data_IF_901396515072
#
_entry.id   IF_901396515072
#
_cell.length_a   1.000
_cell.length_b   1.000
_cell.length_c   1.000
_cell.angle_alpha   90.00
_cell.angle_beta   90.00
_cell.angle_gamma   90.00
#
_symmetry.space_group_name_H-M   'P 1'
#
loop_
_entity.id
_entity.type
_entity.pdbx_description
1 polymer ?
#
# COMPACT_ATOMS: atom_id res chain seq x y z
N UNK A 1 36.85 6.05 12.33
CA UNK A 1 37.33 7.86 11.78
C UNK A 1 36.77 8.43 13.07
N UNK A 2 37.05 8.93 14.06
CA UNK A 2 36.94 9.10 15.27
C UNK A 2 36.35 10.59 15.37
N UNK A 3 35.47 10.41 16.70
CA UNK A 3 34.54 11.85 17.11
C UNK A 3 34.44 12.71 17.39
N UNK A 4 36.02 13.50 16.87
CA UNK A 4 36.47 14.97 16.79
C UNK A 4 35.59 15.63 15.76
N UNK A 5 36.14 15.27 14.49
CA UNK A 5 35.09 15.50 13.43
C UNK A 5 33.38 15.84 13.81
N UNK A 6 33.01 15.17 14.32
CA UNK A 6 31.50 15.36 14.17
C UNK A 6 31.28 16.54 15.55
N UNK A 7 31.75 16.50 16.69
CA UNK A 7 32.08 17.54 17.54
C UNK A 7 32.12 19.02 17.11
N UNK A 8 33.09 18.80 16.12
CA UNK A 8 33.16 20.38 15.30
C UNK A 8 32.01 20.87 14.51
N UNK A 9 31.34 19.75 13.43
CA UNK A 9 30.73 19.80 12.84
C UNK A 9 29.39 20.60 13.52
N UNK A 10 29.27 19.58 14.84
CA UNK A 10 27.52 20.30 15.45
C UNK A 10 28.04 21.67 16.30
N UNK A 11 29.05 22.01 16.98
CA UNK A 11 29.78 23.48 17.27
C UNK A 11 29.10 24.27 16.63
N UNK A 12 29.99 24.09 14.97
CA UNK A 12 29.43 25.05 13.77
C UNK A 12 27.87 25.26 13.63
N UNK A 13 27.67 23.99 13.58
CA UNK A 13 25.99 24.09 13.33
C UNK A 13 25.11 24.82 14.42
N UNK A 14 25.64 24.94 15.61
CA UNK A 14 24.85 25.42 16.94
C UNK A 14 25.12 27.02 16.97
N UNK A 15 25.90 27.47 16.18
CA UNK A 15 26.01 28.77 15.54
C UNK A 15 26.50 29.88 17.30
N UNK A 16 26.91 29.50 18.76
CA UNK A 16 26.47 29.84 19.62
C UNK A 16 25.81 30.03 20.74
N UNK A 17 25.06 29.66 20.34
CA UNK A 17 23.68 29.27 21.45
C UNK A 17 22.97 28.01 21.09
N UNK A 18 22.75 28.07 23.35
CA UNK A 18 21.92 26.91 24.22
C UNK A 18 22.47 25.95 23.91
N UNK A 19 22.97 25.40 25.11
CA UNK A 19 23.08 23.87 25.39
C UNK A 19 21.93 23.38 25.45
N UNK A 20 22.06 21.89 25.02
CA UNK A 20 20.87 21.00 24.14
C UNK A 20 20.30 20.79 25.74
N UNK A 21 18.67 20.85 25.94
CA UNK A 21 18.77 20.61 27.20
C UNK A 21 18.80 19.19 27.81
N UNK A 22 18.34 17.78 26.56
CA UNK A 22 18.26 16.74 26.75
C UNK A 22 19.09 15.99 25.81
N UNK A 23 20.65 15.24 26.26
CA UNK A 23 21.28 14.31 25.35
C UNK A 23 20.86 13.20 26.29
N UNK A 24 20.41 11.92 24.86
CA UNK A 24 20.51 10.59 24.98
C UNK A 24 21.30 9.71 24.39
N UNK A 25 22.04 8.85 25.23
CA UNK A 25 23.57 8.13 25.03
C UNK A 25 23.59 6.80 25.19
N UNK A 26 23.80 5.93 23.93
CA UNK A 26 24.06 4.49 23.91
C UNK A 26 25.44 3.94 24.65
N UNK A 27 26.26 4.45 23.70
CA UNK A 27 27.53 3.63 24.35
C UNK A 27 28.56 5.16 24.78
N UNK A 28 29.59 4.64 25.05
CA UNK A 28 30.90 5.87 25.65
C UNK A 28 31.82 5.99 24.85
N UNK A 29 31.03 5.89 23.24
CA UNK A 29 31.28 6.54 21.99
C UNK A 29 30.65 8.04 22.06
N UNK A 30 29.84 8.43 22.00
CA UNK A 30 28.82 9.30 22.67
C UNK A 30 29.44 10.40 23.59
N UNK A 31 30.53 10.24 24.02
CA UNK A 31 30.64 11.09 25.88
C UNK A 31 31.28 12.89 25.03
N UNK A 32 31.59 13.07 23.74
CA UNK A 32 31.96 14.55 23.40
C UNK A 32 30.15 14.78 23.05
N UNK A 33 29.26 14.31 22.70
CA UNK A 33 27.89 15.17 22.35
C UNK A 33 27.52 15.30 23.59
N UNK A 34 27.28 14.06 24.50
CA UNK A 34 26.52 14.24 25.94
C UNK A 34 27.31 15.57 26.70
N UNK A 35 28.40 16.45 26.56
CA UNK A 35 28.84 17.42 27.22
C UNK A 35 28.57 18.34 26.70
N UNK A 36 27.92 18.70 25.51
CA UNK A 36 27.08 19.69 25.13
C UNK A 36 25.52 19.37 25.61
N UNK A 37 25.15 19.01 26.27
CA UNK A 37 23.79 18.51 26.64
C UNK A 37 23.90 18.94 28.20
N UNK A 38 22.70 19.76 29.11
CA UNK A 38 22.42 20.00 30.02
C UNK A 38 21.75 18.53 31.04
N UNK A 39 21.03 17.86 30.51
CA UNK A 39 20.29 16.56 30.94
C UNK A 39 21.22 15.30 30.71
N UNK A 40 21.43 14.91 31.04
CA UNK A 40 22.23 13.51 30.44
C UNK A 40 21.90 12.12 30.63
N UNK A 41 21.41 11.19 29.73
CA UNK A 41 20.58 10.01 30.28
C UNK A 41 21.28 9.05 29.17
N UNK A 42 22.35 8.16 30.06
CA UNK A 42 22.63 7.35 29.58
C UNK A 42 21.87 6.26 29.48
N UNK A 43 21.48 5.48 28.11
CA UNK A 43 20.48 4.24 28.67
C UNK A 43 21.63 3.52 27.31
N UNK A 44 21.77 2.83 28.80
CA UNK A 44 22.40 1.24 28.63
C UNK A 44 21.32 0.48 27.62
N UNK A 45 21.61 0.15 26.72
CA UNK A 45 20.91 -0.67 26.24
C UNK A 45 19.98 -2.06 26.65
N UNK A 46 19.16 -1.69 27.18
CA UNK A 46 18.68 -3.23 27.49
C UNK A 46 18.24 -4.01 26.42
N UNK A 47 19.75 -4.86 25.92
CA UNK A 47 19.32 -5.70 24.80
C UNK A 47 18.01 -6.04 25.14
N UNK A 48 16.81 -6.41 25.73
CA UNK A 48 15.68 -7.22 26.01
C UNK A 48 14.74 -6.22 26.01
N UNK A 49 14.85 -5.01 25.71
CA UNK A 49 13.48 -3.59 25.74
C UNK A 49 12.70 -4.25 24.73
N UNK A 50 11.23 -4.35 24.87
CA UNK A 50 10.30 -5.37 23.71
C UNK A 50 10.00 -3.77 22.70
N UNK A 51 9.28 -3.52 21.60
CA UNK A 51 9.31 -2.65 21.10
C UNK A 51 7.69 -2.63 21.62
N UNK A 52 7.28 -1.45 21.88
CA UNK A 52 6.16 -0.82 22.48
C UNK A 52 5.03 -1.71 21.48
N UNK A 53 3.98 -2.25 22.36
CA UNK A 53 2.54 -2.60 21.56
C UNK A 53 1.87 -1.57 20.89
N UNK A 54 1.21 -2.12 19.61
CA UNK A 54 0.25 -0.90 19.12
C UNK A 54 -0.42 -0.42 19.85
N UNK A 55 -1.43 -0.74 21.21
CA UNK A 55 -2.23 -0.62 21.92
C UNK A 55 -1.79 0.49 22.82
N UNK A 56 -0.11 0.90 23.13
CA UNK A 56 0.25 1.67 23.95
C UNK A 56 0.80 3.07 23.45
N UNK A 57 0.55 3.27 22.02
CA UNK A 57 0.96 4.32 21.23
C UNK A 57 0.48 5.09 21.50
N UNK A 58 1.16 6.42 21.69
CA UNK A 58 0.17 7.98 22.59
C UNK A 58 -0.76 8.50 21.34
N UNK A 59 -0.28 7.63 19.91
CA UNK A 59 -0.50 8.28 18.57
C UNK A 59 -0.76 7.11 17.60
N UNK A 60 -1.86 6.72 17.18
CA UNK A 60 -2.53 5.84 16.54
C UNK A 60 -1.19 5.66 14.94
N UNK A 61 -0.45 5.04 15.00
CA UNK A 61 0.24 5.12 13.57
C UNK A 61 -0.74 4.10 12.21
N UNK A 62 -0.69 5.54 11.90
CA UNK A 62 -1.63 5.69 10.45
C UNK A 62 -1.16 5.87 9.30
N UNK A 63 0.13 6.84 9.37
CA UNK A 63 0.84 7.01 7.91
C UNK A 63 2.12 6.28 8.06
N UNK A 64 3.02 5.45 7.54
CA UNK A 64 4.51 5.16 7.74
C UNK A 64 4.82 5.05 6.47
N UNK A 65 5.98 5.45 5.99
CA UNK A 65 6.82 5.24 4.59
C UNK A 65 8.03 4.83 4.93
N UNK A 66 8.54 4.14 3.71
CA UNK A 66 9.57 3.34 3.58
C UNK A 66 9.08 1.42 3.32
N UNK A 67 10.53 0.88 2.36
CA UNK A 67 10.14 -0.32 2.23
C UNK A 67 10.60 -1.60 2.22
N UNK A 68 11.17 -1.93 3.35
CA UNK A 68 12.00 -2.36 4.27
C UNK A 68 11.29 -3.14 5.18
N UNK A 69 10.41 -4.39 5.82
CA UNK A 69 9.64 -4.52 6.49
C UNK A 69 10.97 -4.68 8.14
N UNK A 70 11.84 -5.66 8.15
CA UNK A 70 12.58 -5.82 9.16
C UNK A 70 13.48 -4.56 9.62
N UNK A 71 13.48 -4.58 10.75
CA UNK A 71 14.40 -3.04 11.13
C UNK A 71 16.01 -3.63 10.42
N UNK A 72 16.56 -2.63 10.07
CA UNK A 72 17.83 -2.95 9.61
C UNK A 72 19.26 -3.39 10.65
N UNK A 73 18.97 -4.18 11.05
CA UNK A 73 20.18 -5.21 12.12
C UNK A 73 21.13 -5.69 11.11
N UNK A 74 22.61 -5.44 11.21
CA UNK A 74 23.63 -6.16 10.61
C UNK A 74 23.16 -7.09 9.70
N UNK A 75 22.53 -8.24 10.35
CA UNK A 75 22.16 -9.28 9.88
C UNK A 75 21.15 -9.23 8.62
N UNK A 76 20.35 -8.62 9.10
CA UNK A 76 18.79 -8.25 8.83
C UNK A 76 19.42 -7.85 6.57
N UNK A 77 20.04 -6.69 7.48
CA UNK A 77 20.83 -6.09 6.19
C UNK A 77 21.34 -6.41 5.18
N UNK A 78 22.40 -7.54 5.75
CA UNK A 78 23.22 -8.57 4.76
C UNK A 78 21.93 -9.44 4.45
N UNK A 79 20.97 -9.89 4.55
CA UNK A 79 19.88 -10.90 4.29
C UNK A 79 19.29 -10.30 3.04
N UNK A 80 18.78 -9.28 3.21
CA UNK A 80 18.35 -8.54 2.29
C UNK A 80 19.04 -7.72 0.87
N UNK A 81 20.35 -7.62 1.55
CA UNK A 81 21.22 -7.67 0.30
C UNK A 81 21.89 -8.49 -0.34
N UNK A 82 22.00 -9.55 0.18
CA UNK A 82 22.13 -11.26 -0.78
C UNK A 82 20.98 -11.29 -1.31
N UNK A 83 19.58 -10.92 -0.94
CA UNK A 83 18.07 -11.62 -1.37
C UNK A 83 17.92 -10.76 -2.65
N UNK A 84 18.43 -9.33 -2.54
CA UNK A 84 17.93 -8.68 -3.90
C UNK A 84 18.51 -9.19 -5.27
N UNK A 85 19.54 -9.93 -5.71
CA UNK A 85 19.89 -9.72 -6.67
C UNK A 85 18.91 -11.65 -7.35
N UNK A 86 18.51 -12.27 -6.16
CA UNK A 86 17.64 -13.26 -6.74
C UNK A 86 16.28 -12.27 -6.46
N UNK A 87 15.99 -12.09 -5.92
CA UNK A 87 14.35 -10.99 -5.16
C UNK A 87 14.31 -10.73 -7.02
N UNK A 88 15.08 -9.67 -7.68
CA UNK A 88 15.40 -9.17 -8.90
C UNK A 88 15.01 -10.21 -10.38
N UNK A 89 14.97 -11.84 -10.33
CA UNK A 89 14.99 -12.56 -11.18
C UNK A 89 14.08 -13.11 -10.22
N UNK A 90 13.49 -13.00 -9.05
CA UNK A 90 11.79 -14.00 -8.99
C UNK A 90 10.57 -13.03 -9.05
N UNK A 91 11.35 -11.74 -9.33
CA UNK A 91 9.87 -10.37 -9.51
C UNK A 91 9.51 -10.54 -11.18
N UNK A 92 11.08 -10.34 -11.90
CA UNK A 92 10.47 -10.85 -13.67
C UNK A 92 10.33 -11.90 -13.40
N UNK A 93 10.37 -13.26 -13.57
CA UNK A 93 9.37 -14.32 -13.57
C UNK A 93 8.29 -14.03 -13.18
N UNK A 94 7.88 -13.61 -11.95
CA UNK A 94 6.34 -13.57 -11.58
C UNK A 94 5.44 -12.56 -12.42
N UNK A 95 5.86 -11.57 -13.12
CA UNK A 95 5.69 -10.75 -14.18
C UNK A 95 5.35 -11.71 -15.17
N UNK A 96 5.86 -11.98 -15.81
CA UNK A 96 6.04 -12.64 -16.71
C UNK A 96 5.05 -14.08 -16.65
N UNK A 97 5.13 -14.50 -15.52
CA UNK A 97 3.52 -15.04 -15.09
C UNK A 97 2.28 -14.73 -15.22
N UNK A 98 2.26 -13.31 -14.86
CA UNK A 98 0.56 -12.78 -14.73
C UNK A 98 0.75 -12.12 -16.03
N UNK A 99 1.31 -12.03 -17.40
CA UNK A 99 1.50 -11.70 -18.66
C UNK A 99 1.09 -12.37 -19.42
N UNK A 100 1.12 -14.12 -18.73
CA UNK A 100 0.37 -15.25 -19.59
C UNK A 100 -0.84 -15.59 -19.65
N UNK A 101 -1.47 -16.51 -20.70
CA UNK A 101 -2.77 -17.16 -20.40
C UNK A 101 -2.91 -18.28 -20.97
N UNK A 102 -3.12 -19.45 -20.07
CA UNK A 102 -4.22 -19.08 -19.06
C UNK A 102 -4.03 -18.61 -17.74
N UNK A 103 -5.15 -18.30 -17.28
CA UNK A 103 -5.20 -18.24 -15.74
C UNK A 103 -4.91 -18.95 -14.62
N UNK A 104 -5.15 -20.81 -15.45
CA UNK A 104 -4.98 -21.66 -14.82
C UNK A 104 -3.61 -22.13 -14.38
N UNK A 105 -3.18 -21.75 -15.40
CA UNK A 105 -1.71 -21.91 -15.26
C UNK A 105 -0.79 -20.75 -14.70
N UNK A 106 -1.32 -19.71 -14.80
CA UNK A 106 -0.47 -18.65 -13.83
C UNK A 106 -0.87 -18.64 -12.61
N UNK A 107 -1.74 -19.63 -12.00
CA UNK A 107 -2.38 -19.58 -10.40
C UNK A 107 -1.41 -20.53 -9.96
N UNK A 108 -1.03 -21.44 -10.67
CA UNK A 108 -0.04 -22.88 -10.54
C UNK A 108 0.94 -22.54 -10.53
N UNK A 109 1.70 -21.29 -11.69
CA UNK A 109 3.36 -21.01 -11.47
C UNK A 109 3.27 -19.78 -10.76
N UNK A 110 2.00 -18.76 -10.37
CA UNK A 110 2.40 -18.04 -9.10
C UNK A 110 2.78 -18.79 -7.94
N UNK A 111 1.44 -19.75 -7.67
CA UNK A 111 1.81 -20.67 -6.15
C UNK A 111 3.40 -21.25 -6.28
N UNK A 112 4.02 -21.35 -7.75
CA UNK A 112 5.11 -21.80 -7.48
C UNK A 112 6.19 -21.22 -7.06
N UNK A 113 5.93 -20.09 -7.50
CA UNK A 113 6.75 -19.57 -7.53
C UNK A 113 6.77 -18.96 -5.33
N UNK A 114 6.20 -19.16 -4.64
CA UNK A 114 5.89 -18.92 -3.54
C UNK A 114 4.51 -17.67 -3.11
N UNK A 115 4.11 -17.28 -4.11
CA UNK A 115 2.80 -16.35 -3.72
C UNK A 115 1.67 -17.18 -3.32
N UNK A 116 0.68 -16.74 -2.55
CA UNK A 116 -0.31 -16.91 -1.78
C UNK A 116 -1.17 -16.40 -1.78
N UNK A 117 -2.32 -16.71 -2.96
CA UNK A 117 -3.67 -16.29 -2.99
C UNK A 117 -4.99 -16.92 -2.15
N UNK A 118 -5.55 -15.95 -0.83
CA UNK A 118 -6.87 -16.94 -0.41
C UNK A 118 -7.69 -15.79 -1.16
N UNK A 119 -8.65 -16.48 -2.01
CA UNK A 119 -9.84 -15.58 -2.04
C UNK A 119 -11.43 -16.26 -1.60
N UNK A 120 -12.24 -16.13 -1.02
CA UNK A 120 -13.44 -16.37 -0.41
C UNK A 120 -14.98 -15.25 -1.23
N UNK A 121 -15.81 -15.69 -1.48
CA UNK A 121 -16.64 -15.57 -2.10
C UNK A 121 -17.94 -15.55 -1.43
N UNK A 122 -18.99 -14.61 -0.88
CA UNK A 122 -19.91 -14.77 0.01
C UNK A 122 -20.80 -14.47 -1.51
N UNK A 123 -21.44 -14.35 -2.44
CA UNK A 123 -22.11 -14.89 -3.55
C UNK A 123 -21.52 -15.61 -4.57
N UNK A 124 -22.34 -16.67 -5.17
CA UNK A 124 -21.94 -17.52 -6.28
C UNK A 124 -21.02 -16.71 -7.32
N UNK A 125 -19.37 -16.90 -7.91
CA UNK A 125 -19.25 -16.17 -8.55
C UNK A 125 -19.82 -16.50 -9.90
N UNK A 126 -20.39 -15.13 -10.95
CA UNK A 126 -21.31 -15.09 -11.88
C UNK A 126 -20.07 -15.66 -12.90
N UNK A 127 -20.44 -16.83 -13.22
CA UNK A 127 -19.45 -17.64 -14.53
C UNK A 127 -19.78 -16.52 -15.46
N UNK A 128 -19.08 -16.51 -16.40
CA UNK A 128 -18.90 -15.49 -18.32
C UNK A 128 -20.38 -16.21 -19.01
N UNK A 129 -20.43 -17.11 -18.95
CA UNK A 129 -21.48 -18.06 -19.39
C UNK A 129 -23.22 -17.42 -19.23
N UNK A 130 -23.34 -17.33 -17.88
CA UNK A 130 -24.56 -16.62 -17.17
C UNK A 130 -25.33 -15.20 -17.18
N UNK A 131 -23.96 -14.25 -17.82
CA UNK A 131 -24.26 -13.21 -17.16
C UNK A 131 -24.93 -12.53 -17.90
N UNK A 132 -25.80 -11.77 -17.70
CA UNK A 132 -26.63 -10.37 -17.67
C UNK A 132 -25.67 -9.40 -18.48
N UNK A 133 -26.29 -8.71 -19.11
CA UNK A 133 -25.48 -7.82 -19.79
C UNK A 133 -24.61 -6.48 -18.68
N UNK A 134 -25.16 -6.70 -17.48
CA UNK A 134 -24.48 -5.40 -16.21
C UNK A 134 -22.81 -6.23 -16.16
N UNK A 135 -22.15 -4.90 -16.00
CA UNK A 135 -21.27 -4.95 -16.16
C UNK A 135 -20.74 -5.11 -14.24
N UNK A 136 -19.95 -5.28 -13.81
CA UNK A 136 -19.59 -5.50 -11.95
C UNK A 136 -18.71 -4.20 -11.74
N UNK A 137 -18.79 -3.45 -11.14
CA UNK A 137 -17.76 -2.02 -10.31
C UNK A 137 -17.26 -3.11 -9.25
N UNK A 138 -16.01 -3.48 -8.94
CA UNK A 138 -15.56 -4.26 -7.85
C UNK A 138 -14.46 -2.12 -6.92
N UNK A 139 -14.71 -2.84 -5.81
CA UNK A 139 -14.73 -1.38 -4.49
C UNK A 139 -14.05 -2.31 -3.67
N UNK A 140 -12.19 -1.93 -3.49
CA UNK A 140 -11.15 -2.60 -2.86
C UNK A 140 -10.76 -1.55 -1.95
N UNK A 141 -10.42 -1.78 -0.87
CA UNK A 141 -9.26 -0.88 -0.21
C UNK A 141 -7.74 -1.37 -0.45
N UNK A 142 -6.96 -0.22 -0.16
CA UNK A 142 -5.65 -0.46 -1.20
C UNK A 142 -4.24 -0.55 -0.59
N UNK A 143 -3.54 -1.49 -0.50
CA UNK A 143 -2.87 -2.17 -0.40
C UNK A 143 -1.26 -2.00 -0.87
N UNK A 144 -1.69 -2.31 -2.07
CA UNK A 144 -0.26 -2.12 -3.33
C UNK A 144 -0.97 -1.73 -4.27
N UNK A 145 -0.08 -1.29 -5.01
CA UNK A 145 -0.50 -1.17 -6.72
C UNK A 145 -1.02 -2.72 -7.64
N UNK A 146 -0.56 -3.60 -6.91
CA UNK A 146 -1.06 -5.19 -7.74
C UNK A 146 -2.40 -5.50 -7.30
N UNK A 147 -2.90 -5.34 -5.84
CA UNK A 147 -4.26 -5.21 -5.65
C UNK A 147 -5.85 -5.79 -6.91
N UNK A 148 -5.63 -5.15 -7.99
CA UNK A 148 -6.54 -4.88 -9.21
C UNK A 148 -6.22 -6.00 -9.89
N UNK A 149 -4.74 -6.64 -9.59
CA UNK A 149 -4.33 -7.62 -10.76
C UNK A 149 -4.23 -8.90 -9.93
N UNK A 150 -4.60 -9.16 -8.75
CA UNK A 150 -4.65 -10.40 -8.12
C UNK A 150 -6.74 -10.70 -7.83
N UNK A 151 -7.19 -9.64 -7.85
CA UNK A 151 -8.70 -9.74 -8.12
C UNK A 151 -9.48 -10.27 -8.83
N UNK A 152 -8.33 -9.51 -10.32
CA UNK A 152 -8.66 -10.26 -11.71
C UNK A 152 -8.18 -11.71 -11.92
N UNK A 153 -7.09 -11.78 -11.19
CA UNK A 153 -6.43 -12.95 -11.22
C UNK A 153 -7.58 -13.68 -10.05
N UNK A 154 -7.53 -13.76 -9.31
CA UNK A 154 -8.46 -14.98 -8.38
C UNK A 154 -10.31 -14.88 -8.90
N UNK A 155 -10.33 -13.85 -9.87
CA UNK A 155 -12.11 -13.91 -10.72
C UNK A 155 -12.06 -14.75 -11.76
N UNK A 156 -10.50 -14.75 -12.02
CA UNK A 156 -10.24 -15.44 -13.54
C UNK A 156 -11.04 -15.17 -15.13
N UNK A 157 -10.90 -13.41 -14.79
CA UNK A 157 -10.89 -12.93 -15.76
C UNK A 157 -10.27 -11.37 -15.76
N UNK A 158 -10.27 -10.62 -17.03
CA UNK A 158 -9.81 -9.41 -17.02
C UNK A 158 -10.79 -8.57 -16.28
N UNK A 159 -10.19 -7.38 -15.55
CA UNK A 159 -11.07 -6.47 -14.84
C UNK A 159 -10.44 -5.31 -15.09
N UNK A 160 -10.56 -4.49 -15.81
CA UNK A 160 -10.14 -3.05 -16.12
C UNK A 160 -9.73 -2.26 -14.81
N UNK A 161 -8.52 -2.07 -14.31
CA UNK A 161 -8.43 -0.89 -12.88
C UNK A 161 -8.39 0.49 -13.41
N UNK A 162 -9.11 1.15 -12.54
CA UNK A 162 -8.89 2.32 -12.41
C UNK A 162 -7.67 3.16 -11.34
N UNK A 163 -6.73 3.97 -12.00
CA UNK A 163 -5.59 4.08 -11.67
C UNK A 163 -5.42 5.80 -11.73
N UNK A 164 -4.82 6.19 -9.64
CA UNK A 164 -4.33 7.15 -10.10
C UNK A 164 -2.72 7.65 -10.18
N UNK A 165 -2.77 8.20 -10.72
CA UNK A 165 -0.63 8.72 -11.07
C UNK A 165 0.14 7.26 -11.03
N UNK A 166 -0.71 6.72 -11.70
CA UNK A 166 0.97 4.99 -12.05
C UNK A 166 1.62 5.85 -13.07
N UNK A 167 2.88 5.22 -13.17
CA UNK A 167 3.98 5.23 -14.02
C UNK A 167 3.73 4.37 -15.28
N UNK A 168 4.30 5.08 -16.33
CA UNK A 168 3.89 4.53 -18.20
C UNK A 168 4.59 2.62 -18.08
N UNK A 169 5.86 2.82 -17.10
CA UNK A 169 6.19 1.60 -16.80
C UNK A 169 4.94 0.60 -15.94
N UNK A 170 4.45 1.14 -15.35
CA UNK A 170 3.27 -0.07 -14.25
C UNK A 170 2.30 -0.12 -15.46
N UNK A 171 1.61 0.77 -16.17
CA UNK A 171 0.54 0.19 -17.04
C UNK A 171 1.76 -0.48 -17.93
N UNK A 172 2.57 -0.27 -18.45
CA UNK A 172 3.16 -1.48 -19.67
C UNK A 172 3.27 -3.17 -19.09
N UNK A 173 3.68 -3.21 -17.58
CA UNK A 173 3.83 -4.38 -17.40
C UNK A 173 2.64 -4.74 -17.08
N UNK A 174 1.45 -3.99 -16.59
CA UNK A 174 -0.05 -4.86 -16.42
C UNK A 174 -0.62 -6.02 -17.10
N UNK A 175 -1.06 -6.96 -16.42
CA UNK A 175 -1.46 -7.68 -17.14
C UNK A 175 -2.97 -7.79 -17.36
N UNK A 176 -3.49 -6.38 -16.80
CA UNK A 176 -4.96 -6.00 -17.08
C UNK A 176 -5.18 -4.40 -17.72
N UNK A 177 -6.11 -4.45 -18.24
CA UNK A 177 -6.48 -3.55 -18.91
C UNK A 177 -6.22 -2.24 -17.69
N UNK A 178 -5.77 -1.09 -17.94
CA UNK A 178 -5.80 0.33 -16.91
C UNK A 178 -5.82 1.73 -17.53
N UNK A 179 -7.23 2.28 -16.60
CA UNK A 179 -7.67 3.16 -17.07
C UNK A 179 -6.80 4.69 -15.97
N UNK A 180 -6.11 5.40 -16.90
CA UNK A 180 -5.86 7.04 -15.78
C UNK A 180 -6.69 7.77 -15.25
N UNK A 181 -6.91 7.79 -13.97
CA UNK A 181 -8.02 8.88 -13.60
C UNK A 181 -7.13 10.67 -13.68
N UNK A 182 -7.77 11.73 -14.10
CA UNK A 182 -7.21 13.22 -13.99
C UNK A 182 -7.07 13.73 -12.52
N UNK A 183 -8.26 13.40 -11.42
CA UNK A 183 -9.17 14.07 -10.67
C UNK A 183 -9.11 15.08 -10.68
N UNK A 184 -10.48 14.93 -11.86
CA UNK A 184 -11.48 15.76 -12.16
C UNK A 184 -12.81 14.94 -12.16
N UNK A 185 -13.67 15.01 -11.24
CA UNK A 185 -14.59 14.29 -11.02
C UNK A 185 -15.91 13.90 -12.21
N UNK A 186 -15.49 15.23 -12.65
CA UNK A 186 -16.56 14.62 -14.25
C UNK A 186 -15.82 14.59 -15.38
N UNK A 187 -14.58 14.42 -15.54
CA UNK A 187 -14.16 13.83 -16.53
C UNK A 187 -13.48 12.10 -15.93
N UNK A 188 -13.77 12.05 -14.83
CA UNK A 188 -13.27 10.61 -14.27
C UNK A 188 -14.20 9.96 -14.13
N UNK A 189 -15.87 10.28 -14.05
CA UNK A 189 -17.03 9.61 -13.80
C UNK A 189 -17.18 9.62 -15.47
N UNK A 190 -17.43 10.37 -16.19
CA UNK A 190 -17.66 9.85 -17.45
C UNK A 190 -16.47 8.77 -18.03
N UNK A 191 -15.94 8.87 -17.48
CA UNK A 191 -14.53 7.35 -17.79
C UNK A 191 -14.76 6.24 -17.77
N UNK A 192 -15.33 6.23 -15.80
CA UNK A 192 -15.29 5.32 -15.29
C UNK A 192 -17.13 4.56 -15.97
N UNK A 193 -17.86 5.69 -16.26
CA UNK A 193 -18.96 4.74 -17.46
C UNK A 193 -18.89 3.90 -18.60
N UNK A 194 -17.99 5.15 -19.23
CA UNK A 194 -17.59 4.53 -20.59
C UNK A 194 -16.58 2.98 -20.29
N UNK A 195 -15.96 2.72 -19.44
CA UNK A 195 -15.55 1.88 -19.24
C UNK A 195 -16.54 0.51 -18.45
N UNK A 196 -16.87 0.51 -17.56
CA UNK A 196 -18.17 -0.29 -17.13
C UNK A 196 -18.90 -0.58 -17.96
N UNK A 197 -19.43 -0.26 -19.10
CA UNK A 197 -19.94 -0.04 -20.29
C UNK A 197 -19.48 -1.30 -20.90
N UNK A 198 -17.97 -1.68 -20.95
CA UNK A 198 -17.78 -2.42 -22.31
C UNK A 198 -16.83 -3.46 -21.17
N UNK A 199 -16.83 -3.61 -19.91
CA UNK A 199 -16.22 -4.41 -18.88
C UNK A 199 -16.02 -4.16 -17.95
N UNK A 200 -16.00 -5.24 -16.81
CA UNK A 200 -15.84 -4.90 -15.14
C UNK A 200 -14.88 -3.93 -14.94
N UNK A 201 -15.22 -3.33 -13.78
CA UNK A 201 -14.20 -1.99 -13.58
C UNK A 201 -13.57 -3.09 -11.91
N UNK A 202 -12.37 -2.03 -11.43
CA UNK A 202 -11.94 -2.16 -9.98
C UNK A 202 -11.59 -0.78 -10.09
N UNK A 203 -11.65 -0.44 -8.60
CA UNK A 203 -11.30 0.65 -8.41
C UNK A 203 -11.53 0.67 -6.71
N UNK A 204 -10.02 1.36 -6.25
CA UNK A 204 -9.09 1.55 -4.81
C UNK A 204 -9.88 3.07 -4.69
N UNK A 205 -10.98 3.60 -3.78
CA UNK A 205 -11.50 4.82 -3.87
C UNK A 205 -10.51 5.69 -2.79
N UNK A 206 -9.80 4.91 -1.71
CA UNK A 206 -8.96 5.53 -1.05
C UNK A 206 -8.01 6.82 -2.10
N UNK A 207 -7.41 6.21 -3.05
CA UNK A 207 -6.73 7.23 -3.99
C UNK A 207 -5.26 6.84 -3.61
N UNK A 208 -4.72 5.93 -2.67
CA UNK A 208 -3.71 5.74 -2.47
C UNK A 208 -3.61 4.46 -1.74
N UNK A 209 -2.34 4.04 -1.42
CA UNK A 209 -2.25 2.07 -0.51
C UNK A 209 -2.14 2.98 0.35
N UNK A 210 -2.34 2.47 1.30
CA UNK A 210 -2.19 2.23 2.74
C UNK A 210 -1.99 1.22 3.59
N UNK A 211 -0.60 0.80 4.38
CA UNK A 211 -0.05 -0.65 4.74
C UNK A 211 -0.16 -0.78 6.12
N UNK A 212 -1.21 0.30 6.70
CA UNK A 212 -1.70 0.06 8.19
C UNK A 212 -3.22 -0.33 8.48
N UNK A 213 -3.39 -0.86 9.64
CA UNK A 213 -4.99 -1.78 9.59
C UNK A 213 -5.66 -0.62 9.82
N UNK A 214 -5.51 0.25 8.98
CA UNK A 214 -6.75 1.52 8.71
C UNK A 214 -6.82 1.62 7.21
N UNK A 215 -7.94 1.81 7.13
CA UNK A 215 -9.18 2.47 5.71
C UNK A 215 -8.94 3.82 5.33
N UNK A 216 -8.32 4.64 4.92
CA UNK A 216 -8.80 6.05 4.03
C UNK A 216 -10.72 6.37 3.86
N UNK A 217 -10.65 7.52 4.29
CA UNK A 217 -12.01 7.98 3.36
C UNK A 217 -12.04 7.38 1.83
N UNK A 218 -12.98 6.93 1.49
CA UNK A 218 -13.54 6.32 0.36
C UNK A 218 -14.22 7.37 -0.50
N UNK A 219 -13.98 7.74 -1.51
CA UNK A 219 -14.27 9.03 -2.20
C UNK A 219 -15.35 7.98 -2.44
N UNK A 220 -16.54 8.84 -2.98
CA UNK A 220 -18.01 8.60 -3.34
C UNK A 220 -18.25 8.23 -4.56
N UNK A 221 -17.99 8.68 -5.47
CA UNK A 221 -17.51 8.95 -7.16
C UNK A 221 -17.93 7.58 -7.57
N UNK A 222 -17.27 6.20 -6.82
CA UNK A 222 -17.63 5.22 -7.68
C UNK A 222 -19.33 4.74 -7.34
N UNK A 223 -19.90 5.50 -6.20
CA UNK A 223 -21.56 5.18 -6.17
C UNK A 223 -22.66 5.49 -6.53
N UNK A 224 -21.77 6.92 -7.48
CA UNK A 224 -22.73 7.31 -8.42
C UNK A 224 -22.47 6.85 -9.93
N UNK A 225 -21.75 5.88 -10.03
CA UNK A 225 -21.76 5.37 -11.75
C UNK A 225 -22.18 3.82 -11.71
N UNK A 226 -22.23 3.01 -10.65
CA UNK A 226 -22.25 1.59 -10.89
C UNK A 226 -23.91 1.29 -10.17
N UNK A 227 -24.82 0.87 -10.57
CA UNK A 227 -25.91 0.23 -9.75
C UNK A 227 -25.65 -0.83 -9.23
N UNK A 228 -24.74 -1.83 -9.94
CA UNK A 228 -24.12 -3.12 -9.15
C UNK A 228 -22.88 -2.66 -8.27
N UNK A 229 -22.43 -2.75 -7.14
CA UNK A 229 -21.35 -2.65 -6.63
C UNK A 229 -20.84 -3.92 -5.62
N UNK A 230 -19.37 -4.87 -5.78
CA UNK A 230 -18.94 -5.97 -5.18
C UNK A 230 -18.02 -5.35 -4.32
N UNK A 231 -18.11 -4.81 -3.32
CA UNK A 231 -16.98 -4.55 -2.09
C UNK A 231 -16.00 -6.06 -1.89
N UNK A 232 -14.65 -5.57 -2.09
CA UNK A 232 -13.51 -6.36 -2.05
C UNK A 232 -12.78 -6.55 -1.09
N UNK A 233 -12.61 -6.87 0.46
CA UNK A 233 -11.47 -6.47 1.34
C UNK A 233 -10.56 -6.94 0.88
N UNK A 234 -9.23 -6.71 1.23
CA UNK A 234 -8.06 -7.25 0.60
C UNK A 234 -6.85 -7.25 1.50
N UNK A 235 -6.46 -7.82 1.59
CA UNK A 235 -4.98 -8.12 2.67
C UNK A 235 -3.88 -8.60 2.44
N UNK A 236 -2.81 -8.20 2.97
CA UNK A 236 -1.66 -8.49 2.16
C UNK A 236 -0.66 -8.66 3.46
N UNK A 237 0.86 -9.34 2.79
CA UNK A 237 1.32 -9.51 3.80
C UNK A 237 3.17 -9.55 2.92
N UNK A 238 3.71 -9.60 3.35
CA UNK A 238 5.37 -9.38 2.71
C UNK A 238 6.23 -9.71 4.20
N UNK A 239 7.45 -10.63 3.95
CA UNK A 239 8.59 -10.63 4.52
C UNK A 239 9.27 -9.58 4.86
N UNK A 240 9.94 -9.03 3.81
CA UNK A 240 11.31 -8.57 3.51
C UNK A 240 10.72 -6.65 3.02
N UNK A 241 9.75 -6.97 2.09
CA UNK A 241 9.45 -5.40 1.39
C UNK A 241 8.08 -5.06 1.70
N UNK A 242 7.67 -3.84 2.06
CA UNK A 242 6.65 -3.14 1.70
C UNK A 242 6.56 -2.82 0.42
N UNK A 243 4.94 -2.88 -0.44
CA UNK A 243 4.40 -2.85 -1.94
C UNK A 243 3.82 -1.43 -1.51
N UNK A 244 4.22 -0.53 -0.98
CA UNK A 244 3.87 1.03 -0.93
C UNK A 244 4.87 1.75 -0.48
N UNK A 245 5.36 2.91 -1.21
CA UNK A 245 6.46 3.97 -0.85
C UNK A 245 5.31 5.24 -0.94
N UNK A 246 5.88 6.13 -0.29
CA UNK A 246 5.34 7.82 -0.43
C UNK A 246 6.84 8.62 -1.30
N UNK A 247 8.20 8.11 -0.88
CA UNK A 247 8.79 8.77 -1.46
C UNK A 247 9.47 7.57 -2.78
N UNK A 248 10.53 8.87 -3.47
CA UNK A 248 10.71 7.70 -4.58
C UNK A 248 10.03 7.47 -6.24
N UNK A 249 10.72 6.71 -6.72
CA UNK A 249 10.14 5.67 -7.55
C UNK A 249 8.61 4.70 -7.34
N UNK A 250 7.44 5.16 -7.33
CA UNK A 250 6.54 4.38 -7.33
C UNK A 250 6.41 2.79 -8.13
N UNK A 251 6.59 3.34 -9.23
CA UNK A 251 6.67 1.69 -10.39
C UNK A 251 7.33 1.00 -10.04
N UNK A 252 8.34 0.86 -8.82
CA UNK A 252 9.23 -0.11 -7.90
C UNK A 252 8.50 -1.11 -6.84
N UNK A 253 7.29 -0.52 -6.31
CA UNK A 253 6.56 -0.57 -5.41
C UNK A 253 6.07 -1.82 -5.56
N UNK A 254 5.33 -2.72 -6.51
CA UNK A 254 5.13 -3.72 -7.10
C UNK A 254 6.38 -4.23 -6.82
N UNK A 255 7.29 -4.07 -7.53
CA UNK A 255 8.74 -4.76 -7.66
C UNK A 255 8.63 -5.49 -6.11
N UNK A 256 9.19 -4.48 -5.39
CA UNK A 256 9.58 -5.07 -3.90
C UNK A 256 8.46 -5.88 -3.45
N UNK A 257 6.97 -5.93 -3.51
CA UNK A 257 6.47 -6.25 -2.82
C UNK A 257 6.37 -7.88 -3.74
N UNK A 258 6.60 -8.07 -5.15
CA UNK A 258 6.51 -9.15 -5.23
C UNK A 258 7.96 -9.77 -5.64
N UNK A 259 9.10 -9.08 -4.90
CA UNK A 259 10.51 -9.63 -4.58
C UNK A 259 10.26 -10.45 -3.26
N UNK A 260 9.20 -10.45 -2.28
CA UNK A 260 9.43 -11.28 -1.29
C UNK A 260 9.41 -12.68 -1.34
N UNK A 261 10.13 -13.32 -0.43
CA UNK A 261 10.04 -14.75 -0.90
C UNK A 261 8.63 -15.24 -1.17
N UNK A 262 7.71 -15.09 0.16
CA UNK A 262 6.64 -16.01 -0.13
C UNK A 262 5.29 -14.96 0.22
N UNK A 263 4.87 -13.72 -0.54
CA UNK A 263 4.03 -12.99 -0.01
C UNK A 263 2.42 -13.67 -0.10
N UNK A 264 2.08 -13.03 0.81
CA UNK A 264 0.09 -13.07 0.52
C UNK A 264 -0.61 -12.52 0.12
N UNK A 265 -2.06 -12.89 -0.36
CA UNK A 265 -2.86 -11.97 -0.32
C UNK A 265 -4.53 -12.72 -0.03
N UNK A 266 -5.10 -12.07 0.88
CA UNK A 266 -6.22 -12.13 1.61
C UNK A 266 -7.45 -11.72 0.37
N UNK A 267 -8.68 -12.06 0.14
CA UNK A 267 -9.36 -11.39 -0.77
C UNK A 267 -11.12 -12.34 -0.17
N UNK A 268 -11.52 -10.91 0.33
CA UNK A 268 -13.06 -11.15 0.46
C UNK A 268 -13.76 -10.42 -0.27
N UNK A 269 -14.19 -11.15 -1.46
CA UNK A 269 -15.58 -10.43 -2.34
C UNK A 269 -17.11 -10.37 -1.21
N UNK A 270 -17.72 -9.42 -1.02
CA UNK A 270 -18.71 -9.41 0.08
C UNK A 270 -19.57 -9.60 -1.17
N UNK A 271 -21.30 -9.25 -0.33
CA UNK A 271 -22.04 -9.44 -0.75
C UNK A 271 -22.50 -8.16 -1.43
N UNK A 272 -23.20 -8.04 -2.72
CA UNK A 272 -23.36 -6.80 -3.94
C UNK A 272 -24.28 -5.82 -2.96
N UNK A 273 -23.99 -4.32 -3.04
CA UNK A 273 -24.31 -3.33 -2.49
C UNK A 273 -25.00 -2.53 -3.82
N UNK A 274 -26.49 -2.14 -3.65
CA UNK A 274 -27.03 -1.58 -5.00
C UNK A 274 -26.69 0.02 -4.97
N UNK A 275 -25.56 0.64 -5.82
CA UNK A 275 -25.68 2.00 -6.09
C UNK A 275 -27.17 3.15 -6.26
N UNK A 276 -26.96 4.10 -6.25
CA UNK A 276 -27.94 4.91 -6.69
C UNK A 276 -29.36 4.93 -5.23
N UNK A 277 -29.52 4.20 -4.43
CA UNK A 277 -30.65 3.92 -3.52
C UNK A 277 -30.39 4.93 -2.68
N UNK A 278 -29.25 5.12 -2.25
CA UNK A 278 -28.86 5.68 -1.09
C UNK A 278 -27.93 7.20 -0.95
N UNK A 279 -27.79 7.83 -0.47
CA UNK A 279 -26.72 9.15 -0.57
C UNK A 279 -25.38 9.05 -1.15
N UNK A 280 -24.67 8.72 -1.81
CA UNK A 280 -23.55 8.40 -2.57
C UNK A 280 -22.53 8.47 -1.38
N UNK A 281 -23.14 9.12 -0.28
CA UNK A 281 -22.05 9.45 0.74
C UNK A 281 -22.15 8.00 1.90
N UNK A 282 -23.44 7.95 2.13
CA UNK A 282 -23.82 6.55 2.72
C UNK A 282 -23.65 5.61 2.31
N UNK A 283 -23.49 5.23 0.90
CA UNK A 283 -22.89 4.31 0.03
C UNK A 283 -21.41 3.52 0.27
N UNK A 284 -20.42 4.95 0.17
CA UNK A 284 -19.21 5.23 0.31
C UNK A 284 -18.88 4.62 1.87
N UNK A 285 -19.30 5.08 2.91
CA UNK A 285 -19.02 4.99 4.20
C UNK A 285 -19.65 3.75 4.35
N UNK A 286 -20.52 2.93 4.01
CA UNK A 286 -21.05 1.62 4.35
C UNK A 286 -20.61 0.54 3.93
N UNK A 287 -20.14 0.69 2.84
CA UNK A 287 -18.51 -0.14 1.86
C UNK A 287 -17.31 0.03 2.70
N UNK A 288 -16.89 1.12 3.45
CA UNK A 288 -15.76 1.35 3.84
C UNK A 288 -15.81 0.57 4.93
N UNK A 289 -16.77 1.06 5.76
CA UNK A 289 -17.22 0.07 7.18
C UNK A 289 -17.26 -1.49 7.21
N UNK A 290 -17.72 -1.65 6.18
CA UNK A 290 -18.24 -3.05 5.64
C UNK A 290 -16.84 -4.05 5.71
N UNK A 291 -15.77 -3.57 4.48
CA UNK A 291 -14.64 -3.70 4.30
C UNK A 291 -13.60 -3.76 5.27
N UNK A 292 -13.69 -2.41 6.49
CA UNK A 292 -12.88 -2.76 8.01
C UNK A 292 -13.20 -3.55 8.53
N UNK A 293 -15.03 -3.79 8.78
CA UNK A 293 -14.77 -5.13 9.51
C UNK A 293 -14.92 -6.41 9.42
N UNK A 294 -14.93 -6.48 8.11
CA UNK A 294 -14.22 -8.29 7.64
C UNK A 294 -13.15 -8.21 7.95
N UNK A 295 -12.19 -7.42 7.36
CA UNK A 295 -10.51 -7.17 8.27
C UNK A 295 -10.22 -6.95 8.86
N UNK A 296 -10.98 -6.50 10.32
CA UNK A 296 -10.57 -5.64 11.23
C UNK A 296 -10.12 -4.70 11.43
N UNK A 297 -9.70 -3.58 10.24
CA UNK A 297 -9.40 -2.12 10.11
C UNK A 297 -10.29 -0.99 10.98
N UNK A 298 -9.62 0.00 11.17
CA UNK A 298 -9.93 0.80 11.65
C UNK A 298 -10.42 1.72 10.79
N UNK A 299 -11.76 2.46 10.30
CA UNK A 299 -11.75 3.26 9.03
C UNK A 299 -11.92 4.94 9.73
N UNK A 300 -11.16 5.33 8.60
CA UNK A 300 -10.58 6.91 8.95
C UNK A 300 -11.25 7.92 8.40
N UNK A 301 -11.27 9.10 8.91
CA UNK A 301 -11.51 9.87 7.31
C UNK A 301 -10.94 11.20 7.48
N UNK A 302 -9.14 10.41 7.26
CA UNK A 302 -8.41 10.66 6.41
C UNK A 302 -8.16 10.36 5.65
N UNK A 303 -7.49 11.19 4.57
CA UNK A 303 -7.60 11.53 2.80
C UNK A 303 -6.11 10.66 2.18
N UNK A 304 -6.34 10.87 0.87
CA UNK A 304 -4.89 10.81 0.08
C UNK A 304 -4.30 12.28 0.23
N UNK A 305 -4.34 12.81 0.53
CA UNK A 305 -4.15 14.83 0.85
C UNK A 305 -3.65 14.88 1.82
N UNK A 306 -4.03 14.40 3.01
CA UNK A 306 -3.50 14.07 4.28
C UNK A 306 -2.16 13.16 4.68
N UNK A 307 -2.41 12.06 3.81
CA UNK A 307 -1.09 11.15 4.29
C UNK A 307 -0.11 11.73 3.34
N UNK A 308 -0.30 12.71 1.96
CA UNK A 308 1.35 13.54 1.37
C UNK A 308 1.41 13.87 2.06
N UNK A 309 0.86 15.29 3.18
CA UNK A 309 0.69 16.32 3.15
C UNK A 309 1.71 15.90 5.17
N UNK A 310 1.24 14.77 5.59
CA UNK A 310 2.12 13.63 6.07
C UNK A 310 3.48 13.89 6.26
N UNK A 311 3.81 12.73 5.12
CA UNK A 311 4.89 12.13 4.67
C UNK A 311 5.93 12.36 3.91
N UNK A 312 5.91 13.57 3.30
CA UNK A 312 6.21 14.61 2.22
C UNK A 312 6.33 16.07 1.68
N UNK A 313 4.94 16.55 2.99
CA UNK A 313 5.20 17.61 3.01
C UNK A 313 4.19 18.59 1.55
N UNK A 314 3.66 17.10 0.40
CA UNK A 314 3.04 18.06 -0.42
C UNK A 314 1.28 17.45 -1.04
N UNK A 315 0.31 17.61 -1.24
CA UNK A 315 -0.78 17.21 -2.01
C UNK A 315 -0.79 16.32 -2.59
N UNK A 316 0.10 15.70 -3.07
CA UNK A 316 0.40 14.31 -4.07
C UNK A 316 -0.06 15.02 -5.70
N UNK A 317 -0.02 16.12 -5.76
CA UNK A 317 -0.30 16.82 -6.97
C UNK A 317 1.30 17.13 -7.28
N UNK A 318 2.33 16.34 -7.36
CA UNK A 318 3.83 16.78 -7.64
C UNK A 318 3.87 16.88 -9.39
N UNK A 319 4.11 18.54 -10.02
CA UNK A 319 4.60 18.64 -11.28
C UNK A 319 5.68 17.94 -11.59
N UNK A 320 6.33 18.04 -10.84
CA UNK A 320 7.88 17.01 -11.51
C UNK A 320 7.72 15.14 -11.95
N UNK A 321 6.38 14.62 -12.41
CA UNK A 321 6.21 13.24 -12.60
C UNK A 321 5.44 12.97 -13.36
#
# INVERSE_FOLDING_TARGET
MSGSRRLEALHAAMAGAEVIDVGLCGKDRDQPFMSLCAERYCITPQDAAQPVPRSEYPKPLIFHDGRLVALPTPLDSLIVLLWIPFGVVLVTLRILVGLSSPYKLCLLCTAATGVRIRAQFHEPRSDAATRSRSHTLFVCNHRTLVDPVIISTALRRKVTAVTYSVSRLSELISPIPTIRLRRDRFEDGARMRSSLGHGDLVVCPEGTTCREPYLLRFSPLFAEIAEDIVPVAVTNEGSMFYGTTVRGHKCLDSFFFLMNPRPFYGLDFLAKVPGGQKSKYDVANHIQQAIGRTIGFECTNLTRKDKYRMLAGHDGLDPRK
#
